data_IF_009491742425
#
_entry.id   IF_009491742425
#
_cell.length_a   1.000
_cell.length_b   1.000
_cell.length_c   1.000
_cell.angle_alpha   90.00
_cell.angle_beta   90.00
_cell.angle_gamma   90.00
#
_symmetry.space_group_name_H-M   'P 1'
#
loop_
_entity.id
_entity.type
_entity.pdbx_description
1 polymer ?
#
# COMPACT_ATOMS: atom_id res chain seq x y z
N UNK A 1 3.86 -12.63 5.19
CA UNK A 1 2.77 -12.14 5.75
C UNK A 1 3.50 -10.58 5.57
N UNK A 2 2.37 -10.06 5.43
CA UNK A 2 2.72 -7.79 5.49
C UNK A 2 2.75 -7.83 6.60
N UNK A 3 3.94 -7.25 7.54
CA UNK A 3 3.62 -7.11 8.59
C UNK A 3 3.73 -5.29 9.31
N UNK A 4 4.18 -4.70 8.09
CA UNK A 4 3.90 -3.47 8.23
C UNK A 4 2.75 -2.34 7.02
N UNK A 5 2.43 -1.52 6.84
CA UNK A 5 2.14 -0.42 6.10
C UNK A 5 2.66 0.83 6.51
N UNK A 6 2.63 1.76 5.73
CA UNK A 6 3.19 2.73 5.98
C UNK A 6 2.44 3.83 4.75
N UNK A 7 1.22 4.70 5.09
CA UNK A 7 0.52 5.80 4.35
C UNK A 7 0.90 6.64 4.22
N UNK A 8 1.33 7.34 2.98
CA UNK A 8 1.65 8.66 3.29
C UNK A 8 0.87 9.74 2.02
N UNK A 9 0.13 10.53 2.97
CA UNK A 9 -0.91 11.30 2.01
C UNK A 9 -0.22 12.25 1.09
N UNK A 10 -0.50 12.43 -0.40
CA UNK A 10 0.33 13.66 -1.06
C UNK A 10 -1.48 14.57 -1.19
N UNK A 11 -0.82 16.08 -0.85
CA UNK A 11 -1.57 16.86 -0.85
C UNK A 11 -1.61 17.52 -2.03
N UNK A 12 -2.25 17.14 -2.83
CA UNK A 12 -2.47 17.63 -4.35
C UNK A 12 -4.00 17.31 -5.04
N UNK A 13 -3.66 17.98 -6.00
CA UNK A 13 -5.32 17.93 -6.96
C UNK A 13 -4.95 16.73 -8.16
N UNK A 14 -3.81 16.11 -8.25
CA UNK A 14 -3.15 14.57 -9.20
C UNK A 14 -4.62 13.27 -8.82
N UNK A 15 -4.59 12.61 -9.17
CA UNK A 15 -4.88 11.05 -9.58
C UNK A 15 -4.27 10.44 -8.74
N UNK A 16 -2.63 10.75 -8.12
CA UNK A 16 -2.19 10.35 -6.98
C UNK A 16 -2.06 10.64 -5.82
N UNK A 17 -2.85 9.98 -5.20
CA UNK A 17 -3.32 10.39 -3.79
C UNK A 17 -2.59 10.38 -2.44
N UNK A 18 -1.82 9.28 -2.54
CA UNK A 18 -1.11 8.37 -2.02
C UNK A 18 0.36 7.38 -1.91
N UNK A 19 1.13 7.50 -1.31
CA UNK A 19 2.45 6.97 -1.54
C UNK A 19 2.21 5.30 0.21
N UNK A 20 2.53 4.15 -0.55
CA UNK A 20 2.58 3.50 0.13
C UNK A 20 3.77 2.50 0.69
N UNK A 21 4.26 2.19 1.90
CA UNK A 21 5.22 1.19 1.34
C UNK A 21 5.16 0.19 2.23
N UNK A 22 5.36 -1.04 2.16
CA UNK A 22 4.93 -2.60 2.78
C UNK A 22 6.28 -3.30 3.54
N UNK A 23 6.19 -3.83 4.26
CA UNK A 23 7.19 -5.36 4.88
C UNK A 23 6.74 -6.49 4.98
N UNK A 24 7.49 -7.22 4.55
CA UNK A 24 7.06 -8.36 4.39
C UNK A 24 7.99 -9.46 5.79
N UNK A 25 7.00 -9.99 6.49
CA UNK A 25 7.91 -10.93 7.91
C UNK A 25 9.11 -9.83 7.81
N UNK A 26 8.53 -8.71 8.60
CA UNK A 26 9.64 -8.04 9.10
C UNK A 26 11.25 -7.97 8.40
N UNK A 27 11.35 -8.44 7.34
CA UNK A 27 12.52 -8.27 7.30
C UNK A 27 12.29 -7.99 5.37
N UNK A 28 11.47 -7.77 4.67
CA UNK A 28 11.80 -7.18 2.67
C UNK A 28 10.75 -6.27 3.07
N UNK A 29 11.33 -5.02 2.10
CA UNK A 29 10.30 -3.69 2.61
C UNK A 29 10.31 -3.37 1.43
N UNK A 30 9.05 -3.33 0.57
CA UNK A 30 8.56 -2.51 -0.73
C UNK A 30 8.34 -1.15 -0.74
N UNK A 31 8.80 -0.28 -1.37
CA UNK A 31 8.94 1.14 -1.27
C UNK A 31 7.95 1.29 -2.55
N UNK A 32 7.78 2.93 -2.17
CA UNK A 32 6.82 3.48 -3.82
C UNK A 32 5.90 2.90 -4.07
N UNK A 33 4.78 2.22 -3.64
CA UNK A 33 3.63 1.61 -4.57
C UNK A 33 2.29 3.22 -3.95
N UNK A 34 2.12 3.42 -5.33
CA UNK A 34 1.17 4.48 -5.31
C UNK A 34 -0.20 3.67 -5.36
N UNK A 35 -0.94 4.49 -4.37
CA UNK A 35 -2.47 4.81 -4.73
C UNK A 35 -3.00 5.45 -5.18
N UNK A 36 -3.78 5.73 -5.99
CA UNK A 36 -4.42 6.49 -7.57
C UNK A 36 -5.62 6.13 -7.37
N UNK A 37 -6.32 7.42 -7.51
CA UNK A 37 -7.92 7.70 -7.53
C UNK A 37 -7.79 7.87 -9.00
N UNK A 38 -9.15 7.00 -9.56
CA UNK A 38 -10.02 7.37 -11.07
C UNK A 38 -11.09 7.84 -10.53
N UNK A 39 -11.72 8.13 -11.67
CA UNK A 39 -12.70 8.56 -11.98
C UNK A 39 -13.84 7.53 -11.02
N UNK A 40 -13.34 6.57 -11.78
CA UNK A 40 -14.28 4.71 -11.37
C UNK A 40 -13.90 3.58 -10.44
N UNK A 41 -12.75 4.23 -10.14
CA UNK A 41 -12.29 3.30 -8.96
C UNK A 41 -10.31 3.57 -8.67
N UNK A 42 -10.51 3.63 -6.92
CA UNK A 42 -8.88 3.47 -6.67
C UNK A 42 -8.51 2.28 -6.92
N UNK A 43 -7.18 2.53 -6.72
CA UNK A 43 -6.03 1.21 -7.33
C UNK A 43 -4.68 1.26 -6.70
N UNK A 44 -3.97 0.10 -6.62
CA UNK A 44 -2.38 0.41 -6.51
C UNK A 44 -1.60 -0.08 -8.01
N UNK A 45 -0.95 1.05 -8.23
CA UNK A 45 0.48 0.79 -8.91
C UNK A 45 1.92 0.52 -8.14
N UNK A 46 2.83 -0.07 -8.69
CA UNK A 46 3.47 -1.02 -8.26
C UNK A 46 4.58 -0.20 -8.15
N UNK A 47 5.85 -0.06 -7.63
CA UNK A 47 6.85 0.56 -7.97
C UNK A 47 7.85 0.45 -9.70
N UNK A 48 8.13 0.97 -10.17
CA UNK A 48 8.21 0.98 -11.62
C UNK A 48 9.50 1.82 -12.18
N UNK A 49 10.25 1.36 -12.66
CA UNK A 49 11.84 2.35 -13.65
C UNK A 49 11.27 2.07 -14.74
N UNK A 50 11.95 3.26 -15.59
CA UNK A 50 12.00 3.55 -16.94
C UNK A 50 12.83 2.28 -17.52
N UNK A 51 12.86 1.82 -18.27
CA UNK A 51 13.61 0.71 -19.06
C UNK A 51 14.27 1.42 -20.01
N UNK A 52 13.74 1.47 -21.01
CA UNK A 52 13.67 2.33 -22.32
C UNK A 52 12.69 3.67 -22.57
N UNK A 53 12.92 4.57 -23.42
CA UNK A 53 11.92 5.61 -24.02
C UNK A 53 10.96 4.64 -24.00
N UNK A 54 9.64 5.47 -23.17
CA UNK A 54 8.84 4.92 -23.38
C UNK A 54 7.90 3.80 -22.56
N UNK A 55 9.31 3.03 -22.26
CA UNK A 55 8.85 1.80 -21.53
C UNK A 55 9.35 1.82 -20.24
N UNK A 56 8.34 1.29 -19.08
CA UNK A 56 8.42 1.01 -17.76
C UNK A 56 7.69 -0.24 -17.37
N UNK A 57 8.90 -0.65 -16.59
CA UNK A 57 8.52 -1.76 -15.68
C UNK A 57 8.24 -2.31 -14.25
N UNK A 58 7.56 -2.82 -13.57
CA UNK A 58 7.21 -3.08 -12.22
C UNK A 58 9.03 -3.84 -11.81
N UNK A 59 9.45 -2.78 -10.82
CA UNK A 59 10.64 -3.36 -10.08
C UNK A 59 10.47 -4.18 -8.99
N UNK A 60 8.96 -4.11 -8.48
CA UNK A 60 8.21 -5.65 -7.73
C UNK A 60 7.00 -5.89 -8.20
N UNK A 61 6.53 -7.06 -8.35
CA UNK A 61 4.94 -7.25 -9.25
C UNK A 61 4.66 -8.11 -8.04
N UNK A 62 3.16 -8.28 -7.66
CA UNK A 62 2.67 -10.01 -7.67
C UNK A 62 2.26 -10.44 -8.79
N UNK A 63 2.93 -12.20 -8.45
CA UNK A 63 3.09 -13.05 -9.67
C UNK A 63 1.21 -13.93 -9.69
N UNK A 64 0.38 -13.33 -8.93
CA UNK A 64 -0.62 -13.89 -8.86
C UNK A 64 -1.83 -13.16 -8.97
N UNK A 65 -2.73 -13.21 -9.50
CA UNK A 65 -4.46 -12.49 -8.82
C UNK A 65 -4.60 -11.89 -7.40
N UNK A 66 -4.84 -13.50 -6.66
CA UNK A 66 -5.12 -13.45 -5.68
C UNK A 66 -3.98 -12.41 -4.39
N UNK A 67 -2.61 -12.97 -4.37
CA UNK A 67 -1.74 -11.92 -4.29
C UNK A 67 -1.83 -10.80 -4.38
N UNK A 68 -2.30 -10.15 -5.66
CA UNK A 68 -2.57 -8.84 -6.10
C UNK A 68 -3.94 -8.11 -5.16
N UNK A 69 -5.30 -8.93 -5.34
CA UNK A 69 -5.92 -8.73 -4.31
C UNK A 69 -5.83 -8.48 -2.65
N UNK A 70 -5.46 -9.21 -2.34
CA UNK A 70 -4.82 -8.74 -0.79
C UNK A 70 -4.61 -7.27 -1.19
N UNK A 71 -2.98 -7.47 -1.48
CA UNK A 71 -2.09 -6.18 -1.69
C UNK A 71 -2.86 -4.47 -1.74
N UNK A 72 -4.09 -4.86 -2.82
CA UNK A 72 -4.75 -3.98 -3.21
C UNK A 72 -5.76 -4.21 -1.88
N UNK A 73 -6.25 -4.65 -1.24
CA UNK A 73 -7.39 -4.46 -0.41
C UNK A 73 -6.71 -3.91 1.14
N UNK A 74 -6.05 -4.70 1.23
CA UNK A 74 -5.05 -3.86 2.64
C UNK A 74 -4.91 -2.18 2.41
N UNK A 75 -3.57 -2.32 1.37
CA UNK A 75 -3.10 -0.65 1.15
C UNK A 75 -4.54 0.17 0.95
N UNK A 76 -5.44 -0.32 -0.09
CA UNK A 76 -6.24 0.97 -0.09
C UNK A 76 -7.19 0.74 1.21
N UNK A 77 -7.85 -0.08 2.33
CA UNK A 77 -8.07 0.51 3.34
C UNK A 77 -7.27 1.26 4.22
N UNK A 78 -5.70 0.76 4.24
CA UNK A 78 -5.07 1.86 5.01
C UNK A 78 -4.97 2.92 4.88
N UNK A 79 -5.24 3.61 3.21
CA UNK A 79 -5.23 4.74 2.56
C UNK A 79 -6.46 4.98 3.31
N UNK A 80 -7.88 4.90 2.93
CA UNK A 80 -8.82 5.23 3.45
C UNK A 80 -8.87 5.46 5.00
N UNK A 81 -8.34 4.37 5.78
CA UNK A 81 -8.21 5.13 7.49
C UNK A 81 -7.67 6.37 7.56
N UNK A 82 -6.38 6.19 7.05
CA UNK A 82 -5.59 7.40 6.70
C UNK A 82 -6.03 8.92 6.49
N UNK A 83 -6.89 8.86 5.50
CA UNK A 83 -7.44 10.06 4.62
C UNK A 83 -8.74 10.53 5.84
N UNK A 84 -9.78 9.61 6.25
CA UNK A 84 -10.58 9.52 7.39
C UNK A 84 -10.11 9.85 8.48
N UNK A 85 -9.05 9.63 9.11
CA UNK A 85 -8.49 10.32 10.42
C UNK A 85 -8.00 11.57 9.97
N UNK A 86 -7.66 12.18 8.70
CA UNK A 86 -6.84 13.54 8.54
C UNK A 86 -5.78 13.17 8.89
N UNK A 87 -5.08 12.59 8.56
CA UNK A 87 -3.40 12.25 8.92
C UNK A 87 -2.75 12.45 7.49
N UNK A 88 -1.16 13.45 7.67
CA UNK A 88 -0.63 13.30 6.59
C UNK A 88 0.11 11.66 6.35
N UNK A 89 0.82 11.15 7.80
CA UNK A 89 1.44 9.93 7.41
C UNK A 89 0.76 8.76 9.04
N UNK A 90 0.50 7.43 8.40
CA UNK A 90 0.16 6.66 9.16
C UNK A 90 0.66 5.30 9.21
N UNK A 91 1.40 5.31 10.29
CA UNK A 91 2.01 3.12 10.37
C UNK A 91 1.28 2.63 10.86
N UNK A 92 1.16 1.63 10.11
CA UNK A 92 0.07 0.40 10.62
C UNK A 92 1.19 -1.19 10.86
N UNK A 93 0.66 -1.88 11.93
CA UNK A 93 1.28 -3.20 11.77
C UNK A 93 0.47 -3.77 12.15
N UNK A 94 0.63 -5.37 11.90
CA UNK A 94 -0.55 -6.50 11.94
C UNK A 94 -0.55 -7.06 13.11
N UNK A 95 -1.67 -7.19 13.51
CA UNK A 95 -2.06 -7.12 15.25
C UNK A 95 -1.74 -8.88 15.52
N UNK A 96 -1.33 -9.80 14.37
CA UNK A 96 -1.62 -11.39 13.82
C UNK A 96 -0.02 -11.62 13.63
N UNK A 97 0.30 -12.49 14.13
CA UNK A 97 1.84 -13.39 14.17
C UNK A 97 1.50 -14.39 12.91
N UNK A 98 2.49 -14.84 11.92
CA UNK A 98 2.47 -16.23 10.93
C UNK A 98 1.09 -16.31 10.37
N UNK A 99 0.35 -15.39 10.24
CA UNK A 99 -0.92 -15.63 8.92
C UNK A 99 -0.79 -15.37 8.06
N UNK A 100 -1.05 -16.21 6.91
CA UNK A 100 -0.63 -16.60 5.50
C UNK A 100 -0.80 -15.76 4.70
N UNK A 101 0.14 -14.72 3.93
CA UNK A 101 -0.49 -13.50 3.13
C UNK A 101 -1.56 -13.55 2.67
N UNK A 102 -1.83 -14.73 1.81
CA UNK A 102 -3.17 -14.79 0.67
C UNK A 102 -4.51 -14.72 2.16
N UNK A 103 -4.55 -14.69 2.95
CA UNK A 103 -5.40 -14.54 4.20
C UNK A 103 -5.64 -13.20 5.07
N UNK A 104 -4.59 -12.29 4.95
CA UNK A 104 -4.46 -11.21 5.51
C UNK A 104 -5.41 -10.59 5.44
N UNK A 105 -6.27 -9.87 6.31
CA UNK A 105 -7.79 -9.07 6.21
C UNK A 105 -7.25 -7.85 6.30
N UNK A 106 -7.87 -6.25 5.65
CA UNK A 106 -7.79 -4.83 6.18
C UNK A 106 -7.60 -4.91 7.60
N UNK A 107 -8.49 -5.60 8.27
CA UNK A 107 -8.78 -5.48 9.76
C UNK A 107 -7.80 -6.16 10.34
N UNK A 108 -6.83 -6.80 10.19
CA UNK A 108 -5.81 -7.43 11.04
C UNK A 108 -4.97 -6.48 11.01
N UNK A 109 -4.68 -4.64 10.91
CA UNK A 109 -3.77 -3.88 10.64
C UNK A 109 -4.38 -2.88 11.50
N UNK A 110 -3.92 -2.37 12.46
CA UNK A 110 -4.16 -0.92 13.47
C UNK A 110 -2.98 -0.19 13.57
N UNK A 111 -3.50 1.39 13.60
CA UNK A 111 -2.56 2.56 13.31
C UNK A 111 -1.43 2.40 14.89
N UNK A 112 -0.03 2.36 14.35
CA UNK A 112 0.72 2.91 15.79
C UNK A 112 1.17 3.67 15.75
N UNK A 113 1.57 4.52 14.40
CA UNK A 113 1.83 6.42 14.78
C UNK A 113 1.19 6.96 13.71
N UNK A 114 1.52 8.49 14.49
CA UNK A 114 0.50 9.11 13.11
C UNK A 114 0.79 10.56 13.25
N UNK A 115 1.24 11.22 11.99
CA UNK A 115 1.60 12.20 11.85
C UNK A 115 0.04 12.87 10.86
N UNK A 116 0.07 14.26 11.77
CA UNK A 116 -1.19 15.29 11.38
C UNK A 116 -0.13 16.53 10.83
#
# INVERSE_FOLDING_TARGET
MITNVRIKKLNNETRLKFIASIVFDHVFAVHDIKVIEDEEKAFIAMPSKKIKDDQWADICHPICQECRAVLENIILSCAKMTDESHLDIADFVSKYENVPLLEQLPDDFEIVNEVK
#
